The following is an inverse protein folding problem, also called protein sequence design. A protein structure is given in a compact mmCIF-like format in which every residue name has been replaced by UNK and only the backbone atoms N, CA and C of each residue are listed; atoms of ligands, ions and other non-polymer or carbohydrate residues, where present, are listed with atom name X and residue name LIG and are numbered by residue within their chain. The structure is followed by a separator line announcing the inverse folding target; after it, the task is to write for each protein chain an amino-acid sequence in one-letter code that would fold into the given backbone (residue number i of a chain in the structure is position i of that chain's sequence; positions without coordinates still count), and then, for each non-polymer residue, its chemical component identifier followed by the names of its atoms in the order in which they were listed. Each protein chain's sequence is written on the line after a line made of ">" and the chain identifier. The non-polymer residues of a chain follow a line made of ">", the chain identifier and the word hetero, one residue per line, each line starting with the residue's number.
data_IF_175211656244
#
_entry.id   IF_175211656244
#
_cell.length_a   1.000
_cell.length_b   1.000
_cell.length_c   1.000
_cell.angle_alpha   90.00
_cell.angle_beta   90.00
_cell.angle_gamma   90.00
#
_symmetry.space_group_name_H-M   'P 1'
#
loop_
_entity.id
_entity.type
_entity.pdbx_description
1 polymer ?
#
# COMPACT_ATOMS: atom_id res chain seq x y z
N UNK A 1 19.57 30.01 -18.99
CA UNK A 1 19.33 29.91 -17.69
C UNK A 1 19.41 28.63 -17.08
N UNK A 2 20.47 28.27 -16.49
CA UNK A 2 20.46 26.88 -15.54
C UNK A 2 19.46 27.04 -14.67
N UNK A 3 18.53 26.20 -14.53
CA UNK A 3 17.70 25.71 -13.75
C UNK A 3 18.17 25.24 -12.83
N UNK A 4 17.78 25.65 -11.61
CA UNK A 4 18.64 24.84 -10.10
C UNK A 4 17.04 23.41 -10.48
N UNK A 5 17.09 22.43 -9.67
CA UNK A 5 16.83 21.48 -9.45
C UNK A 5 17.43 20.17 -8.76
N UNK A 6 16.26 19.88 -7.56
CA UNK A 6 16.43 18.78 -7.65
C UNK A 6 15.21 17.46 -7.90
N UNK A 7 15.89 16.69 -8.58
CA UNK A 7 15.07 15.23 -8.69
C UNK A 7 15.58 14.36 -9.11
N UNK A 8 14.84 13.33 -9.04
CA UNK A 8 15.05 11.74 -8.47
C UNK A 8 15.98 11.80 -7.45
N UNK A 9 15.00 11.66 -6.20
CA UNK A 9 15.73 11.96 -4.77
C UNK A 9 14.98 11.39 -4.23
N UNK A 10 15.92 10.99 -2.63
CA UNK A 10 14.53 10.50 -1.59
C UNK A 10 15.70 10.45 -0.21
N UNK A 11 14.26 10.70 0.80
CA UNK A 11 14.93 10.45 1.98
C UNK A 11 13.69 9.05 3.07
N UNK A 12 15.13 8.69 3.31
CA UNK A 12 14.04 7.25 3.96
C UNK A 12 14.51 7.28 5.59
N UNK A 13 15.32 8.10 5.97
CA UNK A 13 16.20 8.47 7.42
C UNK A 13 15.23 9.44 8.13
N UNK A 14 15.32 9.51 9.15
CA UNK A 14 14.70 10.14 10.12
C UNK A 14 15.32 11.91 9.80
N UNK A 15 15.01 12.82 10.00
CA UNK A 15 15.27 14.07 10.02
C UNK A 15 14.77 15.03 11.42
N UNK A 16 16.02 15.62 12.15
CA UNK A 16 15.30 15.90 13.38
C UNK A 16 16.24 17.19 13.58
N UNK A 17 15.50 18.27 13.54
CA UNK A 17 16.43 19.39 13.91
C UNK A 17 15.54 20.58 14.69
N UNK A 18 16.56 21.41 15.67
CA UNK A 18 15.81 22.28 16.67
C UNK A 18 15.45 23.82 15.81
N UNK A 19 16.05 23.62 14.57
CA UNK A 19 15.83 25.40 13.77
C UNK A 19 14.29 24.49 12.90
N UNK A 20 14.54 26.31 11.80
CA UNK A 20 13.21 26.44 11.32
C UNK A 20 13.51 25.84 9.64
N UNK A 21 12.71 25.80 8.63
CA UNK A 21 12.82 25.21 7.42
C UNK A 21 13.55 23.92 7.18
N UNK A 22 12.92 22.76 8.22
CA UNK A 22 13.27 21.66 8.04
C UNK A 22 12.19 20.62 6.88
N UNK A 23 12.83 19.70 5.85
CA UNK A 23 12.23 19.21 5.09
C UNK A 23 13.07 17.75 4.78
N UNK A 24 12.30 16.85 4.60
CA UNK A 24 12.42 15.52 4.19
C UNK A 24 13.76 15.69 3.40
N UNK A 25 13.93 16.30 2.05
CA UNK A 25 13.96 15.95 1.13
C UNK A 25 15.32 17.58 0.78
N UNK A 26 14.71 19.20 1.38
CA UNK A 26 15.22 19.85 1.44
C UNK A 26 14.76 20.75 2.26
N UNK A 27 15.50 21.72 2.85
CA UNK A 27 15.03 22.54 4.04
C UNK A 27 14.36 23.76 3.46
N UNK A 28 15.15 24.35 2.34
CA UNK A 28 14.66 25.87 1.67
C UNK A 28 14.83 25.32 -0.13
N UNK A 29 13.86 25.29 -0.97
CA UNK A 29 13.45 25.98 -1.66
C UNK A 29 13.83 27.73 -2.79
N UNK A 30 14.70 27.90 -3.25
CA UNK A 30 14.62 28.83 -3.84
C UNK A 30 14.46 29.35 -5.06
N UNK A 31 13.53 29.49 -6.29
CA UNK A 31 13.73 29.38 -7.48
C UNK A 31 14.18 28.03 -8.30
N UNK A 32 14.14 26.93 -7.23
CA UNK A 32 14.40 25.58 -8.32
C UNK A 32 12.78 25.06 -8.54
N UNK A 33 12.94 23.74 -9.26
CA UNK A 33 12.29 23.09 -9.70
C UNK A 33 12.94 21.70 -8.25
N UNK A 34 11.78 21.34 -7.94
CA UNK A 34 12.13 19.68 -7.18
C UNK A 34 10.98 19.02 -7.64
N UNK A 35 11.32 18.03 -8.04
CA UNK A 35 10.75 17.09 -9.13
C UNK A 35 10.44 15.53 -9.06
N UNK A 36 9.99 14.78 -8.72
CA UNK A 36 10.19 13.25 -8.76
C UNK A 36 10.89 12.87 -7.66
N UNK A 37 10.51 13.16 -6.62
CA UNK A 37 11.25 13.40 -4.85
C UNK A 37 10.09 12.57 -3.82
N UNK A 38 10.85 11.76 -2.90
CA UNK A 38 9.79 11.21 -1.82
C UNK A 38 10.58 11.09 -0.06
N UNK A 39 9.56 11.25 0.44
CA UNK A 39 10.20 10.50 1.49
C UNK A 39 9.34 9.86 2.57
N UNK A 40 10.13 8.95 3.43
CA UNK A 40 9.42 8.43 4.02
C UNK A 40 10.08 8.07 5.49
N UNK A 41 11.33 9.33 6.30
CA UNK A 41 11.44 9.17 7.08
C UNK A 41 10.62 10.08 7.62
N UNK A 42 10.73 9.88 9.32
CA UNK A 42 9.90 11.07 10.09
C UNK A 42 10.69 12.43 9.77
N UNK A 43 10.13 13.55 9.92
CA UNK A 43 10.58 14.76 9.69
C UNK A 43 9.63 15.38 11.46
N UNK A 44 11.01 16.26 12.05
CA UNK A 44 10.88 17.02 13.35
C UNK A 44 11.77 18.46 13.12
N UNK A 45 11.13 19.61 13.35
CA UNK A 45 11.58 21.06 13.11
C UNK A 45 11.12 21.60 14.43
N UNK A 46 11.49 23.09 14.08
CA UNK A 46 10.75 24.02 14.75
C UNK A 46 9.39 24.49 13.95
N UNK A 47 10.06 25.42 13.11
CA UNK A 47 8.87 25.91 12.18
C UNK A 47 9.07 25.78 10.84
N UNK A 48 8.18 26.19 10.11
CA UNK A 48 8.09 25.41 8.58
C UNK A 48 9.05 24.48 8.27
N UNK A 49 8.09 23.08 8.38
CA UNK A 49 8.02 21.77 8.76
C UNK A 49 7.53 21.15 7.41
N UNK A 50 8.79 20.41 6.58
CA UNK A 50 7.29 19.86 5.36
C UNK A 50 7.71 18.57 5.67
N UNK A 51 6.96 17.42 4.71
CA UNK A 51 7.84 15.82 4.45
C UNK A 51 8.64 15.93 3.11
N UNK A 52 8.46 16.97 2.59
CA UNK A 52 9.68 17.28 1.33
C UNK A 52 10.23 18.47 1.24
N UNK A 53 10.06 19.60 1.75
CA UNK A 53 10.58 20.93 1.66
C UNK A 53 9.90 21.80 2.85
N UNK A 54 10.97 22.28 3.77
CA UNK A 54 10.09 23.52 4.84
C UNK A 54 10.03 24.70 4.25
N UNK A 55 10.22 24.95 3.23
CA UNK A 55 10.45 26.61 3.11
C UNK A 55 10.50 26.22 1.27
N UNK A 56 8.88 26.78 0.31
CA UNK A 56 9.56 26.97 -1.07
C UNK A 56 9.25 28.43 -1.35
N UNK A 57 10.00 29.50 -2.20
CA UNK A 57 10.46 30.60 -2.42
C UNK A 57 10.33 31.11 -4.21
N UNK A 58 9.71 31.14 -4.84
CA UNK A 58 9.94 31.82 -5.79
C UNK A 58 9.50 33.37 -6.32
N UNK A 59 10.01 33.52 -7.70
CA UNK A 59 9.80 34.62 -7.79
C UNK A 59 8.40 35.02 -8.73
N UNK A 60 7.27 35.84 -8.90
CA UNK A 60 6.31 36.20 -9.03
C UNK A 60 5.98 35.87 -10.43
N UNK A 61 7.08 35.80 -11.44
CA UNK A 61 7.24 35.41 -12.77
C UNK A 61 7.13 33.96 -13.43
N UNK A 62 7.36 32.67 -12.26
CA UNK A 62 7.57 31.77 -12.46
C UNK A 62 5.90 30.85 -12.85
N UNK A 63 6.45 30.73 -13.66
CA UNK A 63 4.54 30.17 -14.00
C UNK A 63 4.61 28.50 -14.26
N UNK A 64 5.27 27.80 -12.78
CA UNK A 64 5.26 26.47 -13.08
C UNK A 64 5.59 25.56 -11.47
N UNK A 65 5.05 24.63 -11.48
CA UNK A 65 5.10 23.63 -9.85
C UNK A 65 6.36 24.00 -9.18
N UNK A 66 6.66 24.37 -8.36
CA UNK A 66 7.63 24.45 -7.83
C UNK A 66 8.59 23.17 -6.80
N UNK A 67 7.54 22.48 -6.63
CA UNK A 67 7.56 20.91 -5.84
C UNK A 67 6.54 20.26 -7.22
N UNK A 68 6.44 19.32 -7.85
CA UNK A 68 5.67 18.21 -8.29
C UNK A 68 6.62 16.76 -8.49
N UNK A 69 5.30 15.89 -8.16
CA UNK A 69 5.61 14.21 -8.65
C UNK A 69 6.25 13.97 -7.53
N UNK A 70 5.88 14.48 -6.14
CA UNK A 70 6.45 14.01 -5.12
C UNK A 70 5.56 13.73 -3.65
N UNK A 71 5.67 13.14 -3.09
CA UNK A 71 5.05 12.04 -1.92
C UNK A 71 5.48 11.58 -0.59
N UNK A 72 4.85 12.23 0.32
CA UNK A 72 5.75 12.01 1.88
C UNK A 72 4.47 10.92 2.46
N UNK A 73 5.37 9.98 3.23
CA UNK A 73 4.36 8.89 4.15
C UNK A 73 5.34 8.60 5.73
N UNK A 74 6.28 9.60 5.64
CA UNK A 74 6.76 9.59 6.68
C UNK A 74 5.87 10.92 7.95
N UNK A 75 6.07 10.73 9.15
CA UNK A 75 5.11 11.56 9.89
C UNK A 75 5.84 13.07 9.61
N UNK A 76 5.45 13.94 9.97
CA UNK A 76 5.76 15.44 10.00
C UNK A 76 5.08 15.96 11.35
N UNK A 77 6.48 16.84 11.62
CA UNK A 77 5.91 17.39 13.32
C UNK A 77 7.14 18.83 13.93
N UNK A 78 6.12 19.94 14.17
CA UNK A 78 6.61 20.83 14.85
C UNK A 78 6.26 21.66 15.23
N UNK A 79 6.11 22.97 15.06
CA UNK A 79 5.30 24.02 15.71
C UNK A 79 4.08 25.00 14.91
N UNK A 80 4.91 25.53 13.65
CA UNK A 80 4.22 26.37 13.12
C UNK A 80 4.76 26.18 11.99
N UNK A 81 3.08 26.54 10.56
CA UNK A 81 3.49 25.49 9.34
C UNK A 81 3.88 24.52 8.81
N UNK A 82 3.11 23.68 9.28
CA UNK A 82 3.77 21.68 9.48
C UNK A 82 2.73 22.00 7.94
N UNK A 83 3.63 21.08 7.07
CA UNK A 83 2.69 20.73 6.08
C UNK A 83 3.23 19.52 5.76
N UNK A 84 2.51 18.21 5.11
CA UNK A 84 2.84 16.49 5.04
C UNK A 84 4.03 17.20 3.49
N UNK A 85 3.93 17.71 2.76
CA UNK A 85 4.74 18.43 1.70
C UNK A 85 5.63 19.14 1.72
N UNK A 86 4.99 20.69 2.11
CA UNK A 86 5.71 21.62 2.04
C UNK A 86 5.48 22.83 3.48
N UNK A 87 5.92 22.79 4.62
CA UNK A 87 5.94 23.91 5.47
C UNK A 87 5.44 25.05 5.44
N UNK A 88 5.68 26.10 4.49
CA UNK A 88 5.57 27.23 4.11
C UNK A 88 5.96 27.39 2.73
N UNK A 89 4.82 27.87 1.97
CA UNK A 89 5.15 28.21 0.12
C UNK A 89 4.99 29.86 0.43
N UNK A 90 5.29 30.33 -1.14
CA UNK A 90 5.75 31.59 -1.31
C UNK A 90 5.84 32.00 -2.39
N UNK A 91 4.96 32.20 -3.45
CA UNK A 91 5.06 32.26 -4.76
C UNK A 91 4.95 30.70 -5.64
N UNK A 92 5.25 29.65 -4.82
CA UNK A 92 5.20 28.43 -4.99
C UNK A 92 3.99 27.46 -5.62
N UNK A 93 4.15 26.69 -6.17
CA UNK A 93 3.46 25.81 -6.45
C UNK A 93 3.32 24.12 -6.46
N UNK A 94 2.24 23.11 -6.08
CA UNK A 94 2.73 22.13 -5.41
C UNK A 94 1.11 21.30 -6.37
N UNK A 95 2.41 20.36 -7.58
CA UNK A 95 1.40 19.86 -7.92
C UNK A 95 1.78 17.97 -8.28
N UNK A 96 0.31 17.15 -8.26
CA UNK A 96 0.95 15.64 -8.59
C UNK A 96 1.55 15.18 -7.09
N UNK A 97 0.77 15.75 -5.95
CA UNK A 97 1.39 14.95 -4.66
C UNK A 97 0.99 15.03 -3.67
N UNK A 98 0.91 13.42 -3.18
CA UNK A 98 0.12 13.12 -1.62
C UNK A 98 0.93 13.03 -0.98
N UNK A 99 0.40 12.87 0.21
CA UNK A 99 0.76 12.88 1.92
C UNK A 99 -0.43 11.56 2.41
N UNK A 100 0.63 10.71 3.27
CA UNK A 100 0.10 9.64 3.85
C UNK A 100 0.60 9.53 5.24
N UNK A 101 1.68 10.39 5.30
CA UNK A 101 2.08 9.98 6.61
C UNK A 101 1.27 10.98 7.68
N UNK A 102 1.59 11.00 9.38
CA UNK A 102 0.86 11.85 9.82
C UNK A 102 1.44 13.41 9.93
N UNK A 103 0.70 14.39 10.13
CA UNK A 103 0.97 15.91 10.58
C UNK A 103 0.65 16.30 11.95
N UNK A 104 1.48 17.10 12.65
CA UNK A 104 0.97 17.62 13.92
C UNK A 104 1.68 18.88 14.12
N UNK A 105 0.96 19.34 14.64
CA UNK A 105 1.85 21.00 15.23
C UNK A 105 0.86 21.83 16.17
N UNK A 106 1.43 22.81 16.47
CA UNK A 106 0.74 24.15 17.22
C UNK A 106 0.11 25.67 16.90
N UNK A 107 0.71 25.01 15.47
CA UNK A 107 -0.26 26.38 14.75
C UNK A 107 0.04 26.33 13.17
N UNK A 108 -0.99 26.36 12.15
CA UNK A 108 -0.90 26.29 10.95
C UNK A 108 -0.61 24.79 10.44
N UNK A 109 -1.31 24.07 10.52
CA UNK A 109 -1.03 22.61 10.58
C UNK A 109 -1.84 22.27 9.43
N UNK A 110 -1.49 21.87 7.93
CA UNK A 110 -2.00 20.81 7.03
C UNK A 110 -1.46 19.53 6.27
N UNK A 111 -2.23 18.77 5.94
CA UNK A 111 -1.79 17.71 5.13
C UNK A 111 -1.10 18.00 4.08
N UNK A 112 -0.81 18.87 3.43
CA UNK A 112 -0.20 18.68 1.96
C UNK A 112 0.84 20.59 2.42
N UNK A 113 0.41 21.77 2.58
CA UNK A 113 0.96 22.53 2.62
C UNK A 113 0.61 23.50 4.08
N UNK A 114 1.26 23.86 4.95
CA UNK A 114 1.53 24.06 6.13
C UNK A 114 0.50 25.86 6.09
N UNK A 115 1.22 26.73 5.65
CA UNK A 115 1.02 28.20 5.24
C UNK A 115 1.46 28.68 3.76
N UNK A 116 0.83 29.56 3.19
CA UNK A 116 1.77 30.19 2.75
C UNK A 116 1.30 31.94 2.86
N UNK A 117 2.56 32.45 2.33
CA UNK A 117 2.92 33.75 2.97
C UNK A 117 2.67 35.01 2.32
N UNK A 118 1.70 34.53 1.10
CA UNK A 118 0.95 35.48 0.07
C UNK A 118 -0.41 35.47 -0.61
N UNK A 119 -0.82 36.52 -0.60
CA UNK A 119 -2.44 36.35 -0.97
C UNK A 119 -2.76 35.50 -2.61
N UNK A 120 -1.67 36.08 -3.10
CA UNK A 120 -1.28 34.53 -4.26
C UNK A 120 -1.15 33.37 -3.71
N UNK A 121 -2.23 32.26 -3.42
CA UNK A 121 -3.01 31.22 -3.44
C UNK A 121 -1.57 30.56 -4.23
N UNK A 122 -0.48 29.85 -3.42
CA UNK A 122 0.40 28.87 -4.02
C UNK A 122 -0.62 27.61 -4.47
N UNK A 123 -0.33 27.16 -5.74
CA UNK A 123 -1.42 26.85 -6.49
C UNK A 123 -1.19 24.95 -6.09
N UNK A 124 -2.24 25.18 -4.97
CA UNK A 124 -1.81 23.44 -5.28
C UNK A 124 -3.05 22.47 -6.19
N UNK A 125 -2.21 21.86 -6.54
CA UNK A 125 -2.97 21.25 -7.83
C UNK A 125 -2.73 19.16 -7.92
N UNK A 126 -3.78 18.57 -8.52
CA UNK A 126 -3.53 17.34 -7.92
C UNK A 126 -2.80 16.50 -6.33
N UNK A 127 -3.31 17.13 -5.75
CA UNK A 127 -2.72 16.84 -3.98
C UNK A 127 -3.94 16.17 -3.14
N UNK A 128 -3.33 14.86 -2.62
CA UNK A 128 -3.91 14.35 -1.94
C UNK A 128 -3.83 13.53 -0.43
N UNK A 129 -4.36 13.21 -0.01
CA UNK A 129 -3.99 12.77 1.81
C UNK A 129 -5.01 11.95 2.36
N UNK A 130 -4.86 11.55 3.69
CA UNK A 130 -5.53 10.51 4.25
C UNK A 130 -6.25 11.58 5.20
N UNK A 131 -7.46 11.48 5.34
CA UNK A 131 -8.29 12.26 6.58
C UNK A 131 -7.19 12.18 7.87
N UNK A 132 -6.96 10.82 7.91
CA UNK A 132 -5.91 10.99 9.32
C UNK A 132 -4.68 11.64 9.78
N UNK A 133 -4.09 12.14 8.29
CA UNK A 133 -2.93 12.40 7.97
C UNK A 133 -2.76 13.86 8.35
N UNK A 134 -3.92 14.61 8.71
CA UNK A 134 -3.44 16.29 9.16
C UNK A 134 -5.14 17.16 8.93
N UNK A 135 -4.59 18.37 8.76
CA UNK A 135 -6.10 19.10 8.64
C UNK A 135 -6.11 18.78 7.27
N UNK A 136 -7.46 19.87 7.27
CA UNK A 136 -7.90 20.02 5.67
C UNK A 136 -8.08 21.42 5.37
N UNK A 137 -6.65 21.90 4.64
CA UNK A 137 -6.88 23.49 4.16
C UNK A 137 -6.61 23.23 2.52
N UNK A 138 -5.21 22.42 2.18
CA UNK A 138 -4.89 22.50 0.23
C UNK A 138 -5.06 20.63 0.37
N UNK A 139 -5.39 20.63 -0.75
CA UNK A 139 -5.67 19.61 -1.54
C UNK A 139 -6.89 18.63 -1.42
N UNK A 140 -7.17 17.53 -1.88
CA UNK A 140 -8.47 16.51 -1.69
C UNK A 140 -8.53 15.74 -0.52
N UNK A 141 -8.95 16.05 0.66
CA UNK A 141 -8.94 14.58 1.90
C UNK A 141 -10.20 14.06 1.49
N UNK A 142 -10.47 13.70 0.09
CA UNK A 142 -11.50 12.48 0.51
C UNK A 142 -10.97 11.05 0.56
N UNK A 143 -11.80 10.55 1.68
CA UNK A 143 -11.61 8.97 2.39
C UNK A 143 -12.01 8.21 0.72
N UNK A 144 -10.73 7.67 0.03
CA UNK A 144 -10.99 6.69 -0.52
C UNK A 144 -11.55 5.23 0.25
N UNK A 145 -12.07 4.33 -0.27
CA UNK A 145 -12.92 2.98 -0.06
C UNK A 145 -11.90 2.38 -0.04
N UNK A 146 -11.06 2.04 -1.29
CA UNK A 146 -9.97 1.49 -1.73
C UNK A 146 -8.68 1.99 -2.39
N UNK A 147 -7.36 1.68 -2.56
CA UNK A 147 -6.17 2.20 -2.68
C UNK A 147 -6.60 2.27 -4.45
N UNK A 148 -7.07 1.27 -4.70
CA UNK A 148 -7.60 1.44 -6.77
C UNK A 148 -8.27 2.73 -6.56
N UNK A 149 -9.28 3.04 -5.86
CA UNK A 149 -9.65 4.20 -6.05
C UNK A 149 -9.02 5.53 -5.94
N UNK A 150 -8.18 5.39 -5.39
CA UNK A 150 -7.40 6.48 -4.60
C UNK A 150 -5.99 6.51 -5.85
N UNK A 151 -5.49 5.62 -6.44
CA UNK A 151 -5.01 5.81 -7.75
C UNK A 151 -5.44 6.18 -8.65
N UNK A 152 -6.47 5.65 -9.11
CA UNK A 152 -7.49 6.40 -10.29
C UNK A 152 -7.35 7.58 -10.46
N UNK A 153 -8.32 8.53 -9.25
CA UNK A 153 -8.29 9.69 -8.92
C UNK A 153 -6.91 10.43 -8.74
N UNK A 154 -6.12 9.73 -8.43
CA UNK A 154 -4.75 10.59 -8.53
C UNK A 154 -4.62 10.33 -10.13
N UNK A 155 -4.30 9.38 -10.60
CA UNK A 155 -4.45 8.89 -11.54
C UNK A 155 -4.99 10.07 -13.19
N UNK A 156 -6.22 10.25 -12.80
CA UNK A 156 -7.07 11.37 -13.69
C UNK A 156 -6.37 13.17 -13.57
N UNK A 157 -5.48 13.04 -12.70
CA UNK A 157 -5.39 14.53 -12.21
C UNK A 157 -3.94 14.99 -13.26
N UNK A 158 -2.72 13.55 -13.07
CA UNK A 158 -1.93 13.65 -13.98
C UNK A 158 -1.94 13.65 -15.47
N UNK A 159 -0.78 14.93 -15.96
CA UNK A 159 -0.77 15.31 -17.10
C UNK A 159 -0.08 14.16 -18.11
N UNK A 160 -0.05 14.25 -19.29
CA UNK A 160 0.45 12.97 -20.07
C UNK A 160 1.75 12.76 -19.77
N UNK A 161 2.51 14.02 -19.83
CA UNK A 161 3.98 13.84 -19.23
C UNK A 161 4.37 13.31 -17.86
N UNK A 162 3.67 13.59 -16.26
CA UNK A 162 3.14 13.16 -15.46
C UNK A 162 3.10 11.60 -15.01
N UNK A 163 2.50 11.17 -16.19
CA UNK A 163 1.83 9.71 -16.22
C UNK A 163 3.43 8.97 -16.30
N UNK A 164 4.07 9.68 -17.48
CA UNK A 164 5.27 8.80 -17.15
C UNK A 164 6.38 8.51 -16.46
N UNK A 165 6.28 8.93 -15.25
CA UNK A 165 6.71 9.20 -14.36
C UNK A 165 6.20 8.48 -12.55
N UNK A 166 4.81 8.79 -13.22
CA UNK A 166 4.42 7.77 -11.79
C UNK A 166 4.31 6.29 -12.53
N UNK A 167 3.70 5.51 -11.21
CA UNK A 167 3.04 4.30 -12.05
C UNK A 167 1.65 4.28 -10.82
N UNK A 168 0.60 4.37 -11.28
CA UNK A 168 -0.82 4.48 -10.92
C UNK A 168 -1.63 3.10 -10.63
N UNK A 169 -1.17 2.57 -11.74
CA UNK A 169 -2.45 0.90 -11.60
C UNK A 169 -1.73 0.27 -10.76
N UNK A 170 -1.14 0.33 -9.77
CA UNK A 170 -1.23 -0.61 -8.35
C UNK A 170 -2.75 -0.82 -7.35
N UNK A 171 -2.90 -1.93 -7.90
CA UNK A 171 -4.31 -1.93 -6.99
C UNK A 171 -3.99 -2.16 -5.41
N UNK A 172 -3.28 -2.03 -4.72
CA UNK A 172 -2.79 -2.34 -3.00
C UNK A 172 -1.82 -1.53 -2.83
N UNK A 173 -1.44 -0.48 -3.61
CA UNK A 173 -0.48 0.25 -3.04
C UNK A 173 -0.59 1.53 -3.78
N UNK A 174 -0.35 2.64 -3.20
CA UNK A 174 -0.25 4.00 -3.13
C UNK A 174 0.85 4.01 -4.63
N UNK A 175 0.32 5.45 -5.41
CA UNK A 175 1.29 5.74 -6.66
C UNK A 175 2.51 5.80 -6.41
N UNK A 176 3.26 5.62 -7.28
CA UNK A 176 5.03 6.11 -6.38
C UNK A 176 5.61 6.33 -8.36
N UNK A 177 6.95 6.62 -7.39
CA UNK A 177 7.86 7.53 -8.41
C UNK A 177 8.56 6.07 -9.82
N UNK A 178 8.33 6.05 -10.41
CA UNK A 178 9.10 4.77 -11.55
C UNK A 178 10.37 5.03 -11.80
N UNK A 179 11.36 6.23 -11.58
CA UNK A 179 12.80 6.48 -12.00
C UNK A 179 13.01 5.94 -10.54
N UNK A 180 12.84 5.14 -9.53
CA UNK A 180 13.44 4.83 -8.75
C UNK A 180 13.39 3.12 -8.50
N UNK A 181 12.54 2.74 -9.16
CA UNK A 181 12.10 1.35 -9.71
C UNK A 181 13.06 0.91 -11.08
N UNK A 182 13.68 -0.35 -10.84
CA UNK A 182 14.66 -1.40 -11.63
C UNK A 182 12.99 -1.84 -12.31
N UNK A 183 13.03 -1.35 -13.75
CA UNK A 183 12.57 -1.92 -14.83
C UNK A 183 12.49 -3.29 -14.80
N UNK A 184 11.67 -4.07 -15.35
CA UNK A 184 11.45 -5.59 -15.28
C UNK A 184 10.22 -6.00 -16.81
N UNK A 185 10.99 -5.70 -18.22
CA UNK A 185 10.21 -6.40 -18.56
C UNK A 185 10.44 -7.69 -19.53
N UNK A 186 9.86 -8.21 -20.23
CA UNK A 186 9.71 -9.26 -21.06
C UNK A 186 8.58 -10.36 -21.27
N UNK A 187 8.38 -10.85 -21.86
CA UNK A 187 7.06 -12.19 -22.48
C UNK A 187 7.35 -13.44 -22.07
N UNK A 188 6.28 -13.37 -20.83
CA UNK A 188 6.51 -14.69 -19.99
C UNK A 188 5.56 -15.65 -20.68
N UNK A 189 5.10 -15.50 -21.96
CA UNK A 189 4.09 -16.17 -22.74
C UNK A 189 2.82 -16.87 -22.06
N UNK A 190 2.89 -18.02 -22.40
CA UNK A 190 1.50 -19.11 -21.38
C UNK A 190 2.33 -20.02 -20.47
N UNK A 191 1.64 -19.50 -19.47
CA UNK A 191 2.34 -20.40 -17.78
C UNK A 191 0.45 -21.01 -17.78
N UNK A 192 0.80 -22.29 -17.68
CA UNK A 192 -0.26 -23.24 -17.06
C UNK A 192 0.12 -23.54 -15.90
N UNK A 193 -1.22 -23.88 -14.84
CA UNK A 193 -0.77 -24.03 -13.34
C UNK A 193 -2.26 -24.87 -12.55
N UNK A 194 -2.59 -26.14 -11.59
CA UNK A 194 -3.50 -26.27 -11.31
C UNK A 194 -3.72 -25.35 -9.91
N UNK A 195 -5.21 -24.75 -10.19
CA UNK A 195 -5.18 -24.03 -8.58
C UNK A 195 -4.67 -24.85 -7.27
N UNK A 196 -4.27 -24.02 -6.75
CA UNK A 196 -3.29 -24.09 -5.09
C UNK A 196 -1.94 -24.55 -5.28
N UNK A 197 -1.69 -24.31 -6.32
CA UNK A 197 -0.13 -24.45 -7.01
C UNK A 197 0.80 -23.20 -6.63
N UNK A 198 2.03 -23.17 -6.16
CA UNK A 198 2.50 -22.12 -6.52
C UNK A 198 2.99 -21.17 -7.99
N UNK A 199 2.45 -20.28 -8.13
CA UNK A 199 2.30 -19.69 -8.98
C UNK A 199 3.50 -18.59 -9.25
N UNK A 200 3.93 -18.87 -7.95
CA UNK A 200 5.17 -17.50 -8.34
C UNK A 200 6.16 -18.07 -8.24
N UNK A 201 6.82 -19.31 -7.82
CA UNK A 201 7.60 -20.41 -8.13
C UNK A 201 7.37 -20.76 -9.90
N UNK A 202 6.57 -21.17 -10.85
CA UNK A 202 6.30 -20.79 -11.92
C UNK A 202 6.85 -19.73 -13.05
N UNK A 203 6.20 -18.43 -11.96
CA UNK A 203 6.37 -17.34 -12.29
C UNK A 203 7.89 -17.29 -12.58
N UNK A 204 8.47 -16.91 -11.25
CA UNK A 204 9.94 -17.15 -11.30
C UNK A 204 11.06 -17.93 -12.06
N UNK A 205 10.48 -19.42 -12.00
CA UNK A 205 11.60 -19.85 -13.07
C UNK A 205 11.87 -19.70 -14.36
N UNK A 206 10.08 -19.28 -14.57
CA UNK A 206 10.16 -18.57 -16.39
C UNK A 206 10.90 -17.22 -16.50
N UNK A 207 10.71 -16.23 -15.51
CA UNK A 207 11.34 -15.08 -15.35
C UNK A 207 12.87 -14.89 -15.50
N UNK A 208 13.65 -16.20 -14.72
CA UNK A 208 15.17 -16.75 -14.35
C UNK A 208 15.30 -17.69 -16.03
N UNK A 209 14.60 -18.09 -16.80
CA UNK A 209 14.39 -18.39 -17.90
C UNK A 209 15.33 -17.34 -19.18
N UNK A 210 14.09 -16.51 -18.66
CA UNK A 210 14.38 -14.98 -19.51
C UNK A 210 15.71 -14.14 -18.91
N UNK A 211 16.46 -15.06 -18.31
CA UNK A 211 17.69 -13.86 -17.73
C UNK A 211 16.96 -12.63 -16.69
N UNK A 212 16.20 -12.78 -16.22
CA UNK A 212 15.50 -11.49 -15.33
C UNK A 212 15.63 -12.14 -13.96
N UNK A 213 16.36 -11.47 -13.18
CA UNK A 213 16.42 -11.75 -11.78
C UNK A 213 15.09 -10.67 -11.03
N UNK A 214 14.81 -11.44 -10.42
CA UNK A 214 13.68 -10.78 -9.44
C UNK A 214 13.96 -11.23 -7.63
N UNK A 215 13.71 -10.27 -6.75
CA UNK A 215 13.07 -10.43 -5.43
C UNK A 215 11.68 -10.82 -5.40
N UNK A 216 11.05 -12.16 -5.18
CA UNK A 216 10.30 -12.67 -5.63
C UNK A 216 9.28 -11.93 -4.37
N UNK A 217 9.61 -11.56 -3.16
CA UNK A 217 8.97 -10.73 -2.23
C UNK A 217 8.51 -9.63 -2.53
N UNK A 218 8.85 -8.95 -3.84
CA UNK A 218 8.78 -7.75 -4.46
C UNK A 218 7.67 -7.79 -5.71
N UNK A 219 7.17 -9.13 -5.72
CA UNK A 219 6.20 -9.28 -7.10
C UNK A 219 4.75 -10.23 -6.19
N UNK A 220 3.81 -9.36 -6.44
CA UNK A 220 2.50 -9.56 -5.77
C UNK A 220 1.49 -9.48 -6.72
N UNK A 221 0.18 -10.26 -6.49
CA UNK A 221 -0.99 -10.55 -7.24
C UNK A 221 -1.46 -12.02 -7.56
N UNK A 222 -0.06 -13.05 -7.10
CA UNK A 222 -0.73 -14.76 -7.67
C UNK A 222 -1.21 -15.12 -6.40
N UNK A 223 -1.77 -14.64 -5.40
CA UNK A 223 -2.36 -15.42 -4.41
C UNK A 223 -3.76 -15.37 -4.51
N UNK A 224 -4.70 -16.33 -4.08
CA UNK A 224 -5.63 -16.97 -4.04
C UNK A 224 -6.54 -16.98 -5.37
N UNK A 225 -5.61 -16.99 -6.36
CA UNK A 225 -6.38 -17.04 -7.44
C UNK A 225 -7.43 -18.47 -8.05
N UNK A 226 -8.64 -18.26 -8.70
CA UNK A 226 -9.31 -18.91 -9.12
C UNK A 226 -8.50 -19.75 -10.17
N UNK A 227 -9.75 -20.98 -10.41
CA UNK A 227 -9.74 -21.40 -12.04
C UNK A 227 -9.97 -19.93 -13.25
N UNK A 228 -9.41 -19.77 -13.95
CA UNK A 228 -9.15 -19.00 -15.22
C UNK A 228 -7.99 -18.68 -16.01
N UNK A 229 -8.12 -17.86 -17.22
CA UNK A 229 -7.64 -17.21 -17.71
C UNK A 229 -7.00 -15.86 -17.08
N UNK A 230 -5.89 -15.42 -16.46
CA UNK A 230 -5.39 -13.81 -16.20
C UNK A 230 -4.47 -13.28 -17.17
N UNK A 231 -4.64 -11.98 -17.78
CA UNK A 231 -3.41 -11.41 -18.47
C UNK A 231 -2.08 -10.78 -17.17
N UNK A 232 -0.89 -11.22 -17.63
CA UNK A 232 -0.14 -11.17 -16.21
C UNK A 232 0.14 -9.24 -16.55
N UNK A 233 0.13 -8.68 -16.78
CA UNK A 233 0.35 -7.22 -17.13
C UNK A 233 -1.32 -6.32 -16.18
N UNK A 234 -2.21 -7.38 -16.03
CA UNK A 234 -3.19 -6.32 -15.29
C UNK A 234 -2.99 -7.48 -14.14
N UNK A 235 -2.60 -8.69 -14.15
CA UNK A 235 -2.61 -9.55 -12.65
C UNK A 235 -1.90 -9.02 -11.86
N UNK A 236 -0.07 -8.89 -12.30
CA UNK A 236 1.34 -8.81 -11.47
C UNK A 236 0.95 -7.18 -10.88
N UNK A 237 1.86 -6.62 -9.76
CA UNK A 237 2.09 -6.01 -9.40
C UNK A 237 3.46 -5.53 -8.32
N UNK A 238 3.53 -4.40 -7.96
CA UNK A 238 5.05 -4.83 -7.55
C UNK A 238 5.18 -4.44 -5.65
N UNK A 239 5.81 -4.45 -4.56
CA UNK A 239 6.09 -3.10 -4.04
C UNK A 239 5.80 -2.25 -4.06
N UNK A 240 6.37 -1.16 -3.29
CA UNK A 240 6.35 0.56 -3.23
C UNK A 240 7.71 0.09 -3.35
N UNK A 241 9.03 -0.30 -2.95
CA UNK A 241 10.19 -0.71 -3.32
C UNK A 241 10.53 -1.48 -4.39
N UNK A 242 9.52 -2.33 -5.00
CA UNK A 242 9.95 -2.86 -6.18
C UNK A 242 10.25 -2.52 -7.65
N UNK A 243 9.31 -3.10 -8.61
CA UNK A 243 9.67 -3.39 -9.82
C UNK A 243 8.76 -2.54 -10.50
N UNK A 244 9.24 -1.77 -11.25
CA UNK A 244 8.36 -0.98 -12.79
C UNK A 244 8.07 -2.61 -13.71
N UNK A 245 7.36 -2.85 -13.61
CA UNK A 245 6.55 -4.41 -14.58
C UNK A 245 5.42 -4.09 -15.38
N UNK A 246 6.74 -4.69 -16.58
CA UNK A 246 5.83 -4.84 -18.06
C UNK A 246 5.87 -5.83 -18.81
N UNK A 247 5.73 -6.83 -17.78
CA UNK A 247 5.58 -8.36 -18.26
C UNK A 247 4.11 -8.49 -19.11
N UNK A 248 4.09 -9.08 -20.18
CA UNK A 248 3.06 -9.68 -20.80
C UNK A 248 3.27 -11.12 -20.66
N UNK A 249 2.08 -11.96 -20.99
CA UNK A 249 1.90 -13.38 -20.79
C UNK A 249 0.31 -14.07 -20.85
N UNK A 250 0.13 -14.85 -20.51
CA UNK A 250 -1.26 -15.24 -19.80
C UNK A 250 -1.01 -16.58 -18.48
N UNK A 251 -1.28 -16.34 -17.48
CA UNK A 251 -1.43 -17.60 -16.71
C UNK A 251 -2.65 -18.18 -16.83
N UNK A 252 -3.05 -19.31 -16.83
CA UNK A 252 -3.81 -20.28 -16.94
C UNK A 252 -4.04 -20.79 -15.91
N UNK A 253 -4.67 -21.12 -14.33
CA UNK A 253 -5.18 -21.42 -13.93
C UNK A 253 -6.33 -22.79 -13.70
N UNK A 254 -6.29 -23.59 -13.92
CA UNK A 254 -6.48 -24.94 -14.49
C UNK A 254 -7.17 -25.60 -13.40
N UNK A 255 -8.65 -25.66 -13.10
CA UNK A 255 -9.46 -26.36 -12.58
C UNK A 255 -8.78 -27.53 -11.87
N UNK A 256 -8.16 -28.07 -10.40
CA UNK A 256 -7.55 -28.81 -10.14
C UNK A 256 -8.67 -30.02 -10.30
N UNK A 257 -8.31 -30.99 -10.66
CA UNK A 257 -8.64 -32.25 -10.66
C UNK A 257 -9.00 -33.06 -9.43
N UNK A 258 -10.39 -32.65 -9.07
CA UNK A 258 -10.20 -32.96 -7.35
C UNK A 258 -9.77 -34.16 -7.21
N UNK A 259 -8.66 -34.70 -6.81
CA UNK A 259 -8.37 -36.43 -7.15
C UNK A 259 -9.57 -37.15 -6.52
N UNK A 260 -9.94 -37.95 -7.48
CA UNK A 260 -10.63 -38.81 -7.36
C UNK A 260 -11.14 -39.31 -5.71
N UNK A 261 -12.40 -39.26 -5.02
CA UNK A 261 -11.93 -39.36 -3.52
C UNK A 261 -11.62 -41.06 -3.81
N UNK A 262 -10.75 -40.83 -2.86
CA UNK A 262 -9.74 -42.43 -2.65
C UNK A 262 -11.00 -43.15 -2.05
N UNK A 263 -11.44 -44.11 -2.79
CA UNK A 263 -12.65 -45.53 -2.33
C UNK A 263 -12.32 -45.12 -0.82
N UNK A 264 -13.26 -45.00 -0.15
CA UNK A 264 -13.24 -44.73 1.37
C UNK A 264 -13.18 -45.74 2.24
N UNK A 265 -12.44 -45.90 2.92
CA UNK A 265 -12.08 -46.85 3.99
C UNK A 265 -13.58 -47.43 4.49
N UNK A 266 -13.82 -48.06 5.18
CA UNK A 266 -15.69 -48.23 5.46
C UNK A 266 -15.69 -46.99 6.85
N UNK A 267 -16.19 -46.38 6.85
CA UNK A 267 -16.66 -45.40 7.79
C UNK A 267 -16.58 -45.50 9.39
N UNK A 268 -15.47 -45.22 10.05
CA UNK A 268 -15.39 -44.89 11.04
C UNK A 268 -16.35 -43.72 11.90
N UNK A 269 -17.07 -44.06 12.56
CA UNK A 269 -18.62 -43.15 12.97
C UNK A 269 -18.02 -42.51 13.32
N UNK A 270 -17.71 -41.35 12.52
CA UNK A 270 -17.39 -40.33 12.01
C UNK A 270 -18.72 -38.91 12.17
N UNK A 271 -19.23 -38.72 13.00
CA UNK A 271 -21.10 -37.94 12.78
C UNK A 271 -20.75 -36.98 11.86
N UNK A 272 -19.51 -36.54 12.36
CA UNK A 272 -19.32 -34.95 11.61
C UNK A 272 -17.92 -34.63 10.87
N UNK A 273 -17.91 -35.08 9.53
CA UNK A 273 -17.03 -34.62 8.52
C UNK A 273 -17.94 -33.72 7.51
N UNK A 274 -17.18 -32.70 7.34
CA UNK A 274 -17.97 -31.87 6.46
C UNK A 274 -16.93 -31.27 5.11
N UNK A 275 -17.07 -31.25 4.12
CA UNK A 275 -15.85 -30.29 3.41
C UNK A 275 -16.07 -29.01 2.91
N UNK A 276 -15.40 -27.88 3.18
CA UNK A 276 -15.55 -26.68 3.10
C UNK A 276 -14.60 -26.18 2.04
N UNK A 277 -15.62 -25.05 1.40
CA UNK A 277 -14.88 -23.99 0.58
C UNK A 277 -13.95 -23.54 1.34
N UNK A 278 -12.99 -22.72 0.50
CA UNK A 278 -11.57 -22.14 0.85
C UNK A 278 -11.99 -20.99 1.56
N UNK A 279 -13.41 -20.60 1.46
CA UNK A 279 -13.94 -19.04 2.20
C UNK A 279 -14.61 -19.80 3.74
N UNK A 280 -15.01 -20.64 3.70
CA UNK A 280 -15.57 -21.52 4.94
C UNK A 280 -14.28 -21.64 5.92
N UNK A 281 -12.92 -22.33 5.36
CA UNK A 281 -11.82 -22.75 6.06
C UNK A 281 -11.24 -21.23 6.45
N UNK A 282 -11.29 -20.41 5.87
CA UNK A 282 -10.44 -19.17 6.25
C UNK A 282 -11.54 -18.53 7.55
N UNK A 283 -12.90 -18.47 7.02
CA UNK A 283 -13.43 -17.96 8.67
C UNK A 283 -13.71 -18.99 9.75
N UNK A 284 -13.58 -20.37 9.71
CA UNK A 284 -13.31 -21.35 10.94
C UNK A 284 -11.57 -21.08 11.06
N UNK A 285 -10.97 -20.72 10.61
CA UNK A 285 -9.48 -20.12 10.74
C UNK A 285 -9.39 -19.04 12.08
N UNK A 286 -10.03 -17.87 11.48
CA UNK A 286 -9.92 -16.51 11.93
C UNK A 286 -10.95 -16.77 13.60
N UNK A 287 -11.75 -17.74 13.58
CA UNK A 287 -12.91 -18.16 14.92
C UNK A 287 -12.02 -19.19 15.47
N UNK A 288 -10.97 -19.87 15.28
CA UNK A 288 -10.30 -20.43 16.01
C UNK A 288 -9.06 -19.72 16.63
N UNK A 289 -8.38 -18.79 15.54
CA UNK A 289 -7.75 -17.80 15.99
C UNK A 289 -8.59 -16.73 17.13
N UNK A 290 -9.20 -16.34 17.04
CA UNK A 290 -9.90 -15.76 17.97
C UNK A 290 -10.45 -16.24 19.46
N UNK A 291 -10.81 -17.29 19.51
CA UNK A 291 -11.06 -18.17 20.50
C UNK A 291 -9.45 -18.25 21.46
N UNK A 292 -8.61 -18.57 20.86
CA UNK A 292 -7.47 -18.97 21.34
C UNK A 292 -6.90 -17.64 22.05
N UNK A 293 -6.93 -16.47 21.16
CA UNK A 293 -6.95 -14.64 21.43
C UNK A 293 -7.54 -14.52 22.69
N UNK A 294 -8.61 -15.08 22.97
CA UNK A 294 -10.10 -14.40 24.17
C UNK A 294 -9.28 -15.30 25.65
N UNK A 295 -9.15 -14.89 26.51
CA UNK A 295 -7.98 -15.02 27.65
C UNK A 295 -9.31 -15.74 28.47
N UNK A 296 -10.50 -15.75 28.39
CA UNK A 296 -11.71 -16.04 28.88
C UNK A 296 -12.07 -17.22 28.71
N UNK A 297 -11.72 -18.07 27.05
CA UNK A 297 -12.07 -19.48 26.49
C UNK A 297 -10.68 -20.19 26.33
N UNK A 298 -11.34 -21.55 27.01
CA UNK A 298 -9.88 -23.04 27.40
C UNK A 298 -10.87 -23.44 26.12
N UNK A 299 -10.11 -23.74 25.43
CA UNK A 299 -9.97 -25.06 24.16
C UNK A 299 -9.49 -26.26 24.89
N UNK A 300 -10.04 -27.08 25.47
CA UNK A 300 -9.65 -28.38 25.25
C UNK A 300 -9.17 -29.34 24.21
N UNK A 301 -7.90 -30.50 24.72
CA UNK A 301 -7.98 -31.01 23.16
C UNK A 301 -8.52 -31.46 22.66
N UNK A 302 -10.32 -32.00 23.12
CA UNK A 302 -10.99 -32.80 21.98
C UNK A 302 -12.24 -32.00 21.53
N UNK A 303 -11.88 -30.25 21.75
CA UNK A 303 -12.23 -29.72 20.58
C UNK A 303 -11.96 -29.27 19.62
N UNK A 304 -10.81 -29.45 19.18
CA UNK A 304 -10.04 -29.14 18.31
C UNK A 304 -10.67 -29.00 16.09
N UNK A 305 -11.14 -28.29 16.17
CA UNK A 305 -11.22 -28.28 14.39
C UNK A 305 -9.76 -28.71 13.73
N UNK A 306 -9.99 -29.69 13.42
CA UNK A 306 -8.50 -30.28 12.12
C UNK A 306 -9.26 -29.64 10.98
N UNK A 307 -8.21 -29.21 10.19
CA UNK A 307 -8.27 -28.48 8.66
C UNK A 307 -7.43 -29.36 8.40
N UNK A 308 -8.25 -30.36 7.45
CA UNK A 308 -7.58 -31.09 5.98
C UNK A 308 -7.53 -30.66 5.08
N UNK A 309 -6.67 -30.91 3.91
CA UNK A 309 -6.77 -30.23 3.09
C UNK A 309 -8.14 -29.68 2.05
N UNK A 310 -9.23 -30.84 2.39
CA UNK A 310 -10.60 -30.28 2.20
C UNK A 310 -11.76 -30.31 2.66
N UNK A 311 -11.45 -30.82 4.03
CA UNK A 311 -12.20 -31.12 5.27
C UNK A 311 -11.80 -30.13 6.13
N UNK A 312 -13.05 -30.66 6.90
CA UNK A 312 -12.87 -29.60 8.60
C UNK A 312 -13.59 -30.97 9.54
N UNK A 313 -12.68 -32.27 10.22
CA UNK A 313 -13.12 -32.99 11.37
C UNK A 313 -12.99 -32.09 12.83
N UNK A 314 -14.64 -32.10 12.62
CA UNK A 314 -15.19 -31.60 14.48
C UNK A 314 -14.96 -32.61 14.88
N UNK A 315 -13.83 -32.95 15.93
CA UNK A 315 -14.43 -33.99 16.88
C UNK A 315 -15.85 -33.78 18.15
N UNK A 316 -16.75 -34.79 17.77
CA UNK A 316 -17.54 -34.30 18.47
C UNK A 316 -17.12 -34.57 20.14
N UNK A 317 -17.80 -33.55 20.58
CA UNK A 317 -17.77 -33.11 22.11
C UNK A 317 -19.35 -33.05 22.20
N UNK A 318 -19.36 -34.24 23.85
CA UNK A 318 -20.00 -34.98 24.34
C UNK A 318 -21.31 -33.65 24.86
N UNK A 319 -22.14 -33.06 23.99
CA UNK A 319 -22.70 -31.92 25.03
C UNK A 319 -23.21 -31.80 26.43
N UNK A 320 -22.68 -33.40 26.87
CA UNK A 320 -22.59 -33.56 28.61
C UNK A 320 -22.02 -33.06 29.16
N UNK A 321 -20.85 -32.89 28.65
CA UNK A 321 -19.70 -32.26 29.13
C UNK A 321 -19.21 -30.78 29.05
N UNK A 322 -20.22 -30.36 28.11
CA UNK A 322 -20.25 -28.65 28.14
C UNK A 322 -21.18 -27.90 28.80
N UNK A 323 -20.64 -28.10 30.02
CA UNK A 323 -21.79 -26.67 30.73
C UNK A 323 -22.08 -25.21 29.94
N UNK A 324 -22.74 -24.83 29.21
CA UNK A 324 -22.22 -23.73 28.85
C UNK A 324 -23.13 -22.62 29.85
N UNK A 325 -23.57 -23.16 31.04
CA UNK A 325 -23.97 -22.31 31.77
C UNK A 325 -23.01 -21.92 33.00
N UNK A 326 -22.20 -22.73 33.20
CA UNK A 326 -20.76 -21.76 33.93
C UNK A 326 -19.77 -21.31 33.21
N UNK A 327 -19.88 -21.29 31.95
CA UNK A 327 -18.90 -20.49 31.39
C UNK A 327 -18.98 -19.39 30.69
N UNK A 328 -19.89 -18.70 31.11
CA UNK A 328 -20.80 -17.37 30.98
C UNK A 328 -21.30 -17.67 29.58
N UNK A 329 -22.79 -17.62 29.19
CA UNK A 329 -23.17 -17.78 27.97
C UNK A 329 -22.75 -16.90 27.04
N UNK A 330 -22.35 -17.09 25.73
CA UNK A 330 -22.07 -15.47 24.71
C UNK A 330 -23.52 -14.79 24.84
N UNK A 331 -22.55 -13.29 24.93
CA UNK A 331 -24.21 -12.38 24.83
C UNK A 331 -24.61 -12.32 23.12
N UNK A 332 -25.35 -12.67 23.26
CA UNK A 332 -26.55 -12.93 22.23
C UNK A 332 -25.99 -12.17 20.81
#
# INVERSE_FOLDING_TARGET
>A
VYKRQIANSYNIGDVTADGNYVGGVCGANANALVDGVYNTGAVEGADNVGGVAGYDGNDEELDYASIKNAYNTGSVSGNKNIGGILGLGEYGSVANVYNLGKVSGSADVDAIMGASDTEAVSAVRNAYFLTDSGYQKYGDGTVYATTAEFNQAFADGLGEEDKKVWQTDQKQTAPYLKPFLQEISGDVGRLEAAAGSDFKAALLAKLQELGINVDPDKILGLDGLAAGEYDLGELLYSTQDGYALQLTGTLVVKSGTQPEPKPEAPATDDKYTATLTSLQKKVVQAWEQSLVNDRDWHIEENRRIQLDNNSVKIEPVLFDEVNLQDEGTPAE
#
